data_IF_196159797002
#
_entry.id   IF_196159797002
#
_cell.length_a   1.000
_cell.length_b   1.000
_cell.length_c   1.000
_cell.angle_alpha   90.00
_cell.angle_beta   90.00
_cell.angle_gamma   90.00
#
_symmetry.space_group_name_H-M   'P 1'
#
loop_
_entity.id
_entity.type
_entity.pdbx_description
1 polymer ?
#
# COMPACT_ATOMS: atom_id res chain seq x y z
N UNK A 1 42.61 -7.71 -0.27
CA UNK A 1 40.72 -7.41 0.07
C UNK A 1 40.03 -8.62 -0.61
N UNK A 2 39.72 -9.80 -0.70
CA UNK A 2 38.92 -10.21 -1.86
C UNK A 2 37.00 -9.02 -2.18
N UNK A 3 37.02 -9.60 -3.19
CA UNK A 3 35.44 -9.15 -3.47
C UNK A 3 34.39 -9.68 -3.62
N UNK A 4 33.20 -9.05 -2.46
CA UNK A 4 32.03 -9.63 -2.50
C UNK A 4 30.87 -9.22 -3.12
N UNK A 5 30.49 -10.17 -3.79
CA UNK A 5 28.89 -9.86 -4.20
C UNK A 5 27.74 -9.77 -3.69
N UNK A 6 26.89 -8.47 -3.19
CA UNK A 6 25.98 -8.25 -2.42
C UNK A 6 24.59 -7.59 -3.65
N UNK A 7 23.41 -8.26 -3.05
CA UNK A 7 22.52 -7.52 -3.80
C UNK A 7 21.67 -6.66 -2.82
N UNK A 8 21.14 -5.08 -3.10
CA UNK A 8 20.51 -3.98 -2.74
C UNK A 8 18.54 -4.29 -3.04
N UNK A 9 18.32 -3.98 -2.65
CA UNK A 9 17.03 -4.14 -3.38
C UNK A 9 16.35 -2.64 -2.34
N UNK A 10 15.37 -1.76 -3.00
CA UNK A 10 14.88 -0.71 -2.78
C UNK A 10 13.73 -0.25 -3.20
N UNK A 11 12.62 -0.56 -2.60
CA UNK A 11 11.01 -1.07 -2.85
C UNK A 11 10.26 0.89 -2.71
N UNK A 12 10.38 0.93 -3.72
CA UNK A 12 9.20 2.63 -4.23
C UNK A 12 7.61 2.39 -3.48
N UNK A 13 7.15 2.36 -3.07
CA UNK A 13 5.56 2.28 -2.44
C UNK A 13 4.79 3.22 -2.81
N UNK A 14 3.77 3.65 -3.35
CA UNK A 14 2.65 4.54 -3.33
C UNK A 14 1.66 4.09 -2.73
N UNK A 15 0.98 4.09 -2.08
CA UNK A 15 -0.26 4.11 -1.22
C UNK A 15 -0.97 5.35 -1.26
N UNK A 16 -2.49 5.25 -1.56
CA UNK A 16 -3.94 6.54 -1.56
C UNK A 16 -4.32 5.29 -0.71
N UNK A 17 -5.07 6.49 0.15
CA UNK A 17 -6.03 6.18 1.59
C UNK A 17 -7.21 7.02 1.32
N UNK A 18 -7.83 6.51 1.03
CA UNK A 18 -9.00 7.52 1.59
C UNK A 18 -10.07 7.27 2.76
N UNK A 19 -10.83 7.53 3.62
CA UNK A 19 -11.70 7.43 4.87
C UNK A 19 -13.09 7.88 4.25
N UNK A 20 -14.07 6.89 3.97
CA UNK A 20 -15.47 6.63 3.72
C UNK A 20 -16.30 6.88 5.15
N UNK A 21 -17.18 7.73 5.26
CA UNK A 21 -18.35 7.48 6.24
C UNK A 21 -19.90 6.34 5.69
N UNK A 22 -19.81 5.76 6.15
CA UNK A 22 -20.67 4.66 5.72
C UNK A 22 -21.56 4.33 6.90
N UNK A 23 -22.98 4.90 6.51
CA UNK A 23 -24.19 4.46 7.50
C UNK A 23 -24.58 3.12 7.61
N UNK A 24 -24.25 2.16 8.88
CA UNK A 24 -24.30 0.71 8.48
C UNK A 24 -24.59 1.02 10.33
N UNK A 25 -25.76 -0.39 10.39
CA UNK A 25 -26.17 -0.81 11.83
C UNK A 25 -24.88 -1.54 12.46
N UNK A 26 -23.28 -1.79 11.64
CA UNK A 26 -22.39 -2.18 12.67
C UNK A 26 -21.20 -2.37 11.40
N UNK A 27 -20.34 -3.17 11.73
CA UNK A 27 -18.90 -3.15 10.80
C UNK A 27 -18.81 -3.72 9.90
N UNK A 28 -19.25 -4.80 9.86
CA UNK A 28 -19.62 -6.12 8.96
C UNK A 28 -20.67 -5.75 7.59
N UNK A 29 -21.45 -5.11 8.18
CA UNK A 29 -22.77 -4.00 7.18
C UNK A 29 -22.05 -2.98 6.23
N UNK A 30 -20.75 -2.71 7.18
CA UNK A 30 -20.28 -0.97 6.50
C UNK A 30 -19.70 -1.93 5.39
N UNK A 31 -18.59 -2.80 5.59
CA UNK A 31 -17.45 -3.57 4.52
C UNK A 31 -18.62 -4.28 3.51
N UNK A 32 -19.38 -5.13 3.90
CA UNK A 32 -20.39 -5.04 2.81
C UNK A 32 -20.63 -4.25 2.13
N UNK A 33 -21.50 -3.10 2.39
CA UNK A 33 -21.64 -2.37 1.23
C UNK A 33 -20.79 -1.35 0.74
N UNK A 34 -19.66 -1.34 1.44
CA UNK A 34 -18.52 -0.41 0.50
C UNK A 34 -18.17 -1.80 -0.34
N UNK A 35 -18.05 -2.55 0.01
CA UNK A 35 -17.82 -4.00 -1.43
C UNK A 35 -18.55 -4.16 -2.24
N UNK A 36 -19.64 -3.85 -2.08
CA UNK A 36 -20.68 -3.92 -3.18
C UNK A 36 -20.88 -2.34 -4.25
N UNK A 37 -20.05 -1.34 -3.11
CA UNK A 37 -20.23 -0.16 -4.34
C UNK A 37 -18.69 -0.14 -5.35
N UNK A 38 -18.87 0.75 -6.02
CA UNK A 38 -17.39 1.22 -6.71
C UNK A 38 -16.81 1.80 -5.93
N UNK A 39 -15.37 1.21 -6.50
CA UNK A 39 -14.16 2.31 -5.69
C UNK A 39 -14.50 3.94 -5.83
N UNK A 40 -13.86 5.01 -5.07
CA UNK A 40 -14.24 6.19 -5.26
C UNK A 40 -13.12 6.37 -6.81
N UNK A 41 -14.01 7.20 -7.72
CA UNK A 41 -12.95 7.49 -8.85
C UNK A 41 -11.87 7.90 -7.90
N UNK A 42 -10.29 7.66 -9.15
CA UNK A 42 -8.99 8.01 -9.14
C UNK A 42 -9.14 9.76 -8.44
N UNK A 43 -9.86 10.76 -8.87
CA UNK A 43 -9.74 11.60 -9.18
C UNK A 43 -10.39 12.44 -7.57
N UNK A 44 -10.78 11.42 -6.77
CA UNK A 44 -11.40 12.11 -5.66
C UNK A 44 -10.29 12.88 -4.60
N UNK A 45 -11.07 14.18 -4.48
CA UNK A 45 -10.25 15.14 -3.57
C UNK A 45 -10.06 14.54 -2.23
N UNK A 46 -10.70 13.47 -1.73
CA UNK A 46 -10.94 13.00 -0.45
C UNK A 46 -9.70 11.60 -0.50
N UNK A 47 -8.56 11.71 -1.72
CA UNK A 47 -7.57 10.90 -1.53
C UNK A 47 -6.56 11.40 -0.74
N UNK A 48 -5.24 10.49 0.09
CA UNK A 48 -4.65 11.04 0.36
C UNK A 48 -3.13 10.28 -0.14
N UNK A 49 -2.72 10.70 -0.51
CA UNK A 49 -1.38 10.00 -1.41
C UNK A 49 -0.13 10.25 -0.21
N UNK A 50 0.45 9.19 0.16
CA UNK A 50 1.36 9.06 1.07
C UNK A 50 2.99 7.75 0.34
N UNK A 51 4.22 8.57 0.18
CA UNK A 51 5.14 7.70 -0.23
C UNK A 51 6.26 7.31 0.84
N UNK A 52 6.18 6.25 0.56
CA UNK A 52 7.08 5.21 1.68
C UNK A 52 8.53 4.66 0.51
N UNK A 53 9.36 4.79 1.18
CA UNK A 53 10.91 4.69 0.70
C UNK A 53 11.24 3.00 1.50
N UNK A 54 10.96 1.64 1.52
CA UNK A 54 11.41 0.80 2.25
C UNK A 54 12.60 -0.18 1.72
N UNK A 55 12.99 -0.04 2.57
CA UNK A 55 14.20 -1.21 2.51
C UNK A 55 14.67 -2.42 2.63
N UNK A 56 14.98 -3.28 1.75
CA UNK A 56 14.55 -5.16 1.87
C UNK A 56 16.47 -4.38 2.16
N UNK A 57 16.54 -5.35 3.21
CA UNK A 57 18.24 -5.81 3.55
C UNK A 57 18.90 -6.19 2.50
N UNK A 58 19.85 -5.99 2.46
CA UNK A 58 20.69 -6.47 1.68
C UNK A 58 20.89 -8.51 1.36
N UNK A 59 20.61 -9.07 0.32
CA UNK A 59 20.48 -10.48 0.36
C UNK A 59 21.75 -10.84 0.15
N UNK A 60 22.35 -11.62 0.59
CA UNK A 60 23.21 -12.88 -0.34
C UNK A 60 23.00 -13.38 -1.62
N UNK A 61 23.72 -13.08 -2.21
CA UNK A 61 23.30 -13.24 -3.68
C UNK A 61 23.47 -15.00 -3.95
N UNK A 62 22.38 -15.56 -3.97
CA UNK A 62 22.50 -17.31 -4.02
C UNK A 62 22.89 -17.52 -5.80
N UNK A 63 24.10 -18.18 -5.01
CA UNK A 63 25.12 -18.22 -6.62
C UNK A 63 25.46 -19.85 -5.82
#
# INVERSE_FOLDING_TARGET
MKPHRISIVQIFRVERVITVTVDAPDIQSAIDKQSESDAPAFSDPGWRDSWSLEQDHARRASG
#
